data_IF_594660703093
#
_entry.id   IF_594660703093
#
_cell.length_a   1.000
_cell.length_b   1.000
_cell.length_c   1.000
_cell.angle_alpha   90.00
_cell.angle_beta   90.00
_cell.angle_gamma   90.00
#
_symmetry.space_group_name_H-M   'P 1'
#
loop_
_entity.id
_entity.type
_entity.pdbx_description
1 polymer ?
#
# COMPACT_ATOMS: atom_id res chain seq x y z
N UNK A 1 -7.64 -6.43 29.73
CA UNK A 1 -7.89 -7.87 29.80
C UNK A 1 -7.83 -8.18 28.56
N UNK A 2 -6.83 -9.54 28.20
CA UNK A 2 -6.39 -9.74 26.73
C UNK A 2 -7.89 -10.61 25.85
N UNK A 3 -7.92 -10.15 25.03
CA UNK A 3 -9.47 -10.58 24.21
C UNK A 3 -9.29 -11.95 24.04
N UNK A 4 -10.25 -13.25 24.96
CA UNK A 4 -9.69 -13.97 23.81
C UNK A 4 -9.79 -14.43 22.63
N UNK A 5 -9.12 -15.15 22.21
CA UNK A 5 -8.32 -15.87 21.42
C UNK A 5 -9.39 -17.35 20.89
N UNK A 6 -10.58 -16.92 19.94
CA UNK A 6 -11.14 -17.55 19.12
C UNK A 6 -10.65 -18.24 17.59
N UNK A 7 -9.95 -19.43 17.24
CA UNK A 7 -9.30 -19.71 15.97
C UNK A 7 -10.62 -19.97 15.68
N UNK A 8 -11.05 -20.07 13.88
CA UNK A 8 -11.42 -20.98 13.08
C UNK A 8 -11.16 -21.95 12.80
N UNK A 9 -12.10 -23.23 12.30
CA UNK A 9 -11.42 -24.32 12.14
C UNK A 9 -10.37 -24.46 11.00
N UNK A 10 -10.27 -23.47 10.24
CA UNK A 10 -8.56 -23.25 9.38
C UNK A 10 -7.31 -23.69 10.14
N UNK A 11 -7.84 -22.63 11.62
CA UNK A 11 -6.16 -22.50 12.07
C UNK A 11 -6.34 -22.43 13.58
N UNK A 12 -7.08 -23.75 13.94
CA UNK A 12 -7.03 -25.19 15.07
C UNK A 12 -5.55 -25.08 15.68
N UNK A 13 -4.99 -25.76 14.91
CA UNK A 13 -3.13 -26.19 15.35
C UNK A 13 -2.34 -25.08 14.62
N UNK A 14 -1.11 -25.36 15.23
CA UNK A 14 0.01 -24.32 14.90
C UNK A 14 0.30 -24.80 12.97
N UNK A 15 0.36 -25.99 13.11
CA UNK A 15 0.77 -26.63 11.16
C UNK A 15 0.12 -26.35 10.36
N UNK A 16 -1.73 -25.77 10.97
CA UNK A 16 -2.63 -25.24 9.85
C UNK A 16 -2.39 -23.73 9.63
N UNK A 17 -2.36 -22.89 10.90
CA UNK A 17 -2.13 -21.43 10.57
C UNK A 17 -0.52 -21.32 10.22
N UNK A 18 0.21 -22.25 10.31
CA UNK A 18 1.94 -22.50 9.39
C UNK A 18 1.86 -22.32 7.51
N UNK A 19 1.00 -23.27 7.24
CA UNK A 19 0.08 -23.88 6.16
C UNK A 19 -0.32 -22.29 5.46
N UNK A 20 -0.94 -21.78 6.30
CA UNK A 20 -1.95 -20.32 5.99
C UNK A 20 -0.89 -19.38 5.06
N UNK A 21 -0.23 -19.36 6.13
CA UNK A 21 1.18 -18.23 6.04
C UNK A 21 2.38 -18.74 4.61
N UNK A 22 2.28 -19.98 4.59
CA UNK A 22 2.84 -20.53 3.47
C UNK A 22 2.31 -20.25 1.96
N UNK A 23 0.89 -20.37 2.06
CA UNK A 23 0.01 -20.23 1.24
C UNK A 23 0.12 -18.61 1.02
N UNK A 24 0.20 -17.58 1.80
CA UNK A 24 0.32 -16.30 1.65
C UNK A 24 1.15 -15.64 1.23
N UNK A 25 2.71 -16.63 1.28
CA UNK A 25 3.74 -16.41 1.09
C UNK A 25 3.78 -16.33 -0.31
N UNK A 26 3.26 -17.73 -0.72
CA UNK A 26 3.51 -18.17 -1.96
C UNK A 26 2.65 -17.17 -3.34
N UNK A 27 1.49 -16.92 -2.70
CA UNK A 27 0.55 -15.55 -3.57
C UNK A 27 1.35 -14.23 -3.65
N UNK A 28 2.35 -14.24 -2.67
CA UNK A 28 2.92 -12.79 -2.56
C UNK A 28 3.87 -12.70 -3.88
N UNK A 29 4.71 -13.72 -3.96
CA UNK A 29 6.04 -14.25 -4.43
C UNK A 29 5.68 -14.26 -6.10
N UNK A 30 4.72 -14.93 -6.17
CA UNK A 30 3.81 -15.00 -7.79
C UNK A 30 3.68 -13.71 -8.14
N UNK A 31 3.22 -12.57 -6.99
CA UNK A 31 3.12 -11.03 -7.49
C UNK A 31 4.22 -10.09 -7.60
N UNK A 32 5.43 -11.00 -7.06
CA UNK A 32 5.99 -10.02 -7.44
C UNK A 32 6.71 -9.31 -6.24
N UNK A 33 6.38 -9.97 -4.94
CA UNK A 33 6.18 -9.39 -3.47
C UNK A 33 6.57 -9.62 -2.68
N UNK A 34 7.50 -9.29 -1.72
CA UNK A 34 7.69 -9.75 -0.92
C UNK A 34 7.37 -9.72 0.76
N UNK A 35 6.63 -10.28 1.65
CA UNK A 35 6.60 -9.44 2.69
C UNK A 35 7.51 -8.92 3.61
N UNK A 36 7.31 -7.80 4.15
CA UNK A 36 7.86 -6.93 4.89
C UNK A 36 8.84 -7.61 6.15
N UNK A 37 9.91 -7.10 7.04
CA UNK A 37 10.11 -7.96 8.57
C UNK A 37 8.99 -7.70 9.40
N UNK A 38 8.31 -6.49 9.39
CA UNK A 38 7.09 -6.47 10.35
C UNK A 38 5.95 -7.12 10.29
N UNK A 39 5.26 -7.58 8.90
CA UNK A 39 4.51 -8.48 8.47
C UNK A 39 5.06 -10.18 9.11
N UNK A 40 6.54 -10.26 8.62
CA UNK A 40 6.87 -11.78 9.07
C UNK A 40 6.77 -11.67 10.58
N UNK A 41 7.38 -10.91 11.41
CA UNK A 41 6.93 -10.81 12.57
C UNK A 41 5.37 -10.86 13.43
N UNK A 42 4.30 -10.63 12.61
CA UNK A 42 3.04 -10.60 12.86
C UNK A 42 2.81 -12.03 12.16
N UNK A 43 2.99 -12.46 11.37
CA UNK A 43 2.98 -13.70 10.87
C UNK A 43 3.69 -14.89 11.59
N UNK A 44 4.89 -14.89 12.80
CA UNK A 44 5.50 -15.65 13.40
C UNK A 44 4.47 -15.62 15.17
N UNK A 45 4.30 -14.24 15.17
CA UNK A 45 3.13 -14.89 16.44
C UNK A 45 1.66 -14.92 16.13
N UNK A 46 0.70 -15.10 15.07
CA UNK A 46 0.21 -15.84 14.57
C UNK A 46 0.20 -17.26 14.26
N UNK A 47 1.29 -17.77 14.08
CA UNK A 47 1.88 -19.56 14.16
C UNK A 47 1.58 -19.54 15.47
N UNK A 48 2.40 -18.55 16.44
CA UNK A 48 2.66 -19.14 17.83
C UNK A 48 1.02 -19.25 18.71
N UNK A 49 0.38 -19.08 18.11
CA UNK A 49 -1.37 -18.80 18.97
C UNK A 49 -1.13 -17.46 19.60
N UNK A 50 -0.36 -16.43 19.13
CA UNK A 50 -0.69 -14.99 20.12
C UNK A 50 -1.69 -14.04 18.91
N UNK A 51 -2.08 -14.72 18.06
CA UNK A 51 -2.93 -13.50 17.46
C UNK A 51 -3.81 -14.92 16.41
N UNK A 52 -4.72 -14.15 16.33
CA UNK A 52 -5.90 -14.97 15.01
C UNK A 52 -5.84 -14.31 13.81
N UNK A 53 -5.73 -14.90 12.38
CA UNK A 53 -5.50 -14.40 11.19
C UNK A 53 -6.56 -13.05 11.21
N UNK A 54 -7.60 -12.73 11.25
CA UNK A 54 -8.33 -11.50 11.69
C UNK A 54 -7.55 -10.51 12.41
N UNK A 55 -6.50 -10.56 12.93
CA UNK A 55 -5.49 -9.80 13.97
C UNK A 55 -5.02 -9.18 13.18
N UNK A 56 -3.81 -10.51 12.72
CA UNK A 56 -3.15 -10.17 11.30
C UNK A 56 -3.43 -9.35 10.37
N UNK A 57 -4.76 -9.39 10.00
CA UNK A 57 -5.27 -8.83 8.60
C UNK A 57 -5.60 -7.41 9.13
N UNK A 58 -6.29 -7.21 10.36
CA UNK A 58 -6.62 -6.02 10.78
C UNK A 58 -5.08 -4.88 11.30
N UNK A 59 -4.21 -5.46 11.91
CA UNK A 59 -3.29 -5.17 12.19
C UNK A 59 -1.93 -4.21 10.45
N UNK A 60 -2.52 -5.47 9.75
CA UNK A 60 -1.99 -5.35 8.50
C UNK A 60 -2.79 -3.74 8.32
N UNK A 61 -3.54 -4.27 7.89
CA UNK A 61 -4.46 -2.66 6.89
C UNK A 61 -4.38 -1.43 7.78
N UNK A 62 -4.53 -1.15 9.01
CA UNK A 62 -3.93 -0.48 9.68
C UNK A 62 -2.88 0.52 9.34
N UNK A 63 -2.10 -0.38 9.11
CA UNK A 63 -0.22 -0.07 8.72
C UNK A 63 -0.47 0.28 7.22
N UNK A 64 -1.27 -0.19 6.19
CA UNK A 64 -1.29 0.19 4.77
C UNK A 64 -2.59 1.65 4.50
N UNK A 65 -3.99 1.58 5.47
CA UNK A 65 -4.29 3.00 5.72
C UNK A 65 -3.59 4.29 5.38
N UNK A 66 -2.47 4.28 5.57
CA UNK A 66 -1.52 5.99 5.34
C UNK A 66 -1.63 5.83 4.34
N UNK A 67 -1.24 4.93 3.47
CA UNK A 67 -0.59 4.57 2.06
C UNK A 67 -1.63 4.45 1.03
N UNK A 68 -2.87 3.89 1.73
CA UNK A 68 -4.01 4.13 0.37
C UNK A 68 -4.40 5.70 0.00
N UNK A 69 -4.20 5.87 1.59
CA UNK A 69 -5.12 7.48 1.85
C UNK A 69 -4.41 8.67 0.79
N UNK A 70 -2.70 8.46 0.97
CA UNK A 70 -2.03 9.39 0.17
C UNK A 70 -2.17 8.46 -1.55
N UNK A 71 -2.29 7.15 -1.48
CA UNK A 71 -2.28 7.01 -3.28
C UNK A 71 -3.59 7.59 -4.17
N UNK A 72 -4.78 7.44 -2.72
CA UNK A 72 -6.09 8.17 -3.24
C UNK A 72 -6.17 9.85 -3.34
N UNK A 73 -5.15 10.93 -2.94
CA UNK A 73 -4.90 11.78 -2.94
C UNK A 73 -4.06 12.01 -4.17
N UNK A 74 -2.96 11.33 -4.36
CA UNK A 74 -2.18 11.28 -5.52
C UNK A 74 -3.28 11.16 -6.87
N UNK A 75 -4.22 10.04 -7.05
CA UNK A 75 -5.10 9.72 -7.82
C UNK A 75 -6.29 10.97 -7.74
N UNK A 76 -6.33 12.00 -6.81
CA UNK A 76 -7.31 12.87 -6.63
C UNK A 76 -6.84 14.52 -6.98
N UNK A 77 -5.15 14.33 -7.14
CA UNK A 77 -4.38 15.80 -7.02
C UNK A 77 -4.39 15.81 -8.71
N UNK A 78 -4.99 15.23 -10.26
CA UNK A 78 -4.65 15.18 -11.19
C UNK A 78 -6.13 16.47 -11.86
N UNK A 79 -5.88 17.76 -11.72
CA UNK A 79 -6.70 18.82 -11.93
C UNK A 79 -6.54 20.22 -11.10
N UNK A 80 -4.90 20.57 -11.31
CA UNK A 80 -4.71 22.09 -11.75
C UNK A 80 -3.50 22.72 -12.30
N UNK A 81 -3.37 22.19 -13.39
CA UNK A 81 -2.46 22.88 -14.05
C UNK A 81 -3.37 24.17 -14.66
N UNK A 82 -2.86 25.32 -13.69
CA UNK A 82 -3.35 26.16 -14.43
C UNK A 82 -2.76 26.83 -15.71
N UNK A 83 -3.19 26.41 -17.01
CA UNK A 83 -2.60 26.73 -18.34
C UNK A 83 -2.38 28.66 -18.08
N UNK A 84 -1.29 29.00 -18.16
CA UNK A 84 -0.98 30.27 -18.26
C UNK A 84 -0.62 30.30 -19.94
N UNK A 85 -1.38 30.61 -20.36
CA UNK A 85 -0.75 31.08 -21.82
C UNK A 85 -0.27 32.66 -21.91
N UNK A 86 1.36 32.28 -22.21
CA UNK A 86 1.74 33.94 -22.20
C UNK A 86 1.31 34.63 -23.48
N UNK A 87 0.27 35.42 -22.99
CA UNK A 87 -0.01 36.28 -23.41
C UNK A 87 0.80 36.86 -25.03
N UNK A 88 0.60 36.45 -26.10
CA UNK A 88 1.43 37.05 -27.68
C UNK A 88 0.90 39.16 -27.14
N UNK A 89 2.27 39.41 -26.77
CA UNK A 89 3.01 40.71 -27.35
C UNK A 89 3.95 41.41 -26.97
N UNK A 90 4.34 42.04 -27.93
CA UNK A 90 5.29 42.46 -28.43
C UNK A 90 7.00 42.09 -28.92
N UNK A 91 6.46 41.66 -30.26
CA UNK A 91 7.52 42.10 -30.55
C UNK A 91 7.30 43.33 -32.19
N UNK A 92 7.62 44.70 -31.95
CA UNK A 92 7.48 45.21 -33.67
C UNK A 92 8.60 45.40 -34.38
N UNK A 93 8.34 45.69 -35.71
CA UNK A 93 8.89 45.54 -36.86
C UNK A 93 9.71 46.53 -36.89
N UNK A 94 11.07 46.16 -36.22
CA UNK A 94 12.56 46.81 -36.88
C UNK A 94 12.81 47.18 -38.38
N UNK A 95 12.26 47.69 -38.98
CA UNK A 95 12.43 48.42 -40.25
C UNK A 95 13.78 48.74 -40.62
N UNK A 96 14.88 48.20 -40.40
CA UNK A 96 16.01 49.15 -41.32
C UNK A 96 17.04 47.52 -41.82
N UNK A 97 16.56 47.81 -43.48
CA UNK A 97 17.50 47.12 -43.83
C UNK A 97 17.70 48.11 -44.79
N UNK A 98 19.36 48.75 -44.63
CA UNK A 98 20.01 49.34 -45.47
C UNK A 98 21.06 48.04 -45.92
N UNK A 99 20.84 48.13 -47.37
CA UNK A 99 22.24 47.86 -48.10
C UNK A 99 21.58 47.36 -49.24
#
# INVERSE_FOLDING_TARGET
MQKPITYSEREKTPAQRQELIDNARAWSVAQGAVPSARAEALYARYVAGELTLQDVTEELRRQDAPRVAAAAQVASGTSNTPTATPRRAEMQPEQDFLT
#
